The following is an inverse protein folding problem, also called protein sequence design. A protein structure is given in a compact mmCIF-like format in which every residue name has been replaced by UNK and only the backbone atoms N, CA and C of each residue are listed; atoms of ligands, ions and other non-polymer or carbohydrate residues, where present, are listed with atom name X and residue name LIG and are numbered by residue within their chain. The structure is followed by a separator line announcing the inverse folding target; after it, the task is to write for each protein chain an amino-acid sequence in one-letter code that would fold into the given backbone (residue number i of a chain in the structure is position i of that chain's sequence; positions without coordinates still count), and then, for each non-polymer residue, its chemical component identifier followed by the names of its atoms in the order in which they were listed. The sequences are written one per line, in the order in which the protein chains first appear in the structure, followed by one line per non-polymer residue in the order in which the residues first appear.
data_IF_964773325190
#
_entry.id   IF_964773325190
#
_cell.length_a   1.000
_cell.length_b   1.000
_cell.length_c   1.000
_cell.angle_alpha   90.00
_cell.angle_beta   90.00
_cell.angle_gamma   90.00
#
_symmetry.space_group_name_H-M   'P 1'
#
loop_
_entity.id
_entity.type
_entity.pdbx_description
1 polymer ?
#
# COMPACT_ATOMS: atom_id res chain seq x y z
N UNK A 1 8.62 21.11 6.68
CA UNK A 1 7.50 21.10 5.70
C UNK A 1 8.11 21.57 4.40
N UNK A 2 7.86 20.33 3.02
CA UNK A 2 9.01 21.19 2.02
C UNK A 2 7.65 21.48 1.43
N UNK A 3 7.87 22.56 1.16
CA UNK A 3 6.74 23.51 0.30
C UNK A 3 7.09 23.45 -1.51
N UNK A 4 6.71 22.46 -1.96
CA UNK A 4 6.97 22.15 -3.90
C UNK A 4 6.10 24.00 -4.16
N UNK A 5 6.64 23.99 -5.58
CA UNK A 5 6.64 25.04 -6.17
C UNK A 5 5.66 24.83 -7.15
N UNK A 6 4.90 25.28 -7.63
CA UNK A 6 4.04 25.10 -9.16
C UNK A 6 5.32 25.91 -10.50
N UNK A 7 4.69 25.32 -11.49
CA UNK A 7 5.11 26.57 -12.95
C UNK A 7 5.24 28.00 -12.53
N UNK A 8 4.10 27.80 -11.77
CA UNK A 8 4.01 29.81 -11.58
C UNK A 8 4.96 30.22 -10.38
N UNK A 9 5.49 29.62 -9.35
CA UNK A 9 6.33 29.58 -8.04
C UNK A 9 5.42 29.96 -7.34
N UNK A 10 4.01 29.55 -6.94
CA UNK A 10 3.01 29.64 -5.71
C UNK A 10 3.49 28.17 -5.19
N UNK A 11 3.20 28.49 -3.80
CA UNK A 11 3.50 27.38 -2.43
C UNK A 11 1.93 26.41 -2.62
N UNK A 12 2.12 25.40 -3.75
CA UNK A 12 0.98 24.67 -3.21
C UNK A 12 0.83 23.74 -1.51
N UNK A 13 0.03 24.07 -1.01
CA UNK A 13 -0.76 23.07 0.17
C UNK A 13 -0.67 21.61 -0.59
N UNK A 14 -0.77 20.52 0.30
CA UNK A 14 -0.55 18.83 0.40
C UNK A 14 -2.13 19.14 0.07
N UNK A 15 -3.52 20.17 0.16
CA UNK A 15 -4.27 19.95 -0.41
C UNK A 15 -4.99 19.93 -1.17
N UNK A 16 -4.29 20.98 -2.53
CA UNK A 16 -4.46 20.97 -3.45
C UNK A 16 -4.41 20.45 -4.89
N UNK A 17 -3.95 19.81 -4.44
CA UNK A 17 -3.32 18.46 -5.35
C UNK A 17 -4.88 17.26 -5.98
N UNK A 18 -5.82 17.30 -5.88
CA UNK A 18 -7.26 17.15 -5.83
C UNK A 18 -7.38 15.50 -5.45
N UNK A 19 -6.20 14.78 -4.83
CA UNK A 19 -6.07 13.55 -4.52
C UNK A 19 -7.47 13.03 -3.53
N UNK A 20 -8.22 12.38 -3.79
CA UNK A 20 -9.17 12.40 -2.93
C UNK A 20 -8.84 10.85 -1.51
N UNK A 21 -8.87 10.78 -0.72
CA UNK A 21 -8.44 9.65 0.44
C UNK A 21 -9.50 8.88 1.23
N UNK A 22 -9.56 7.95 1.70
CA UNK A 22 -9.84 7.13 2.48
C UNK A 22 -9.34 6.24 3.61
N UNK A 23 -9.61 6.64 4.74
CA UNK A 23 -9.51 5.85 5.98
C UNK A 23 -10.03 5.48 7.22
N UNK A 24 -10.20 4.53 7.63
CA UNK A 24 -10.74 4.00 8.78
C UNK A 24 -10.11 3.12 9.60
N UNK A 25 -8.98 2.97 9.32
CA UNK A 25 -8.06 1.46 10.37
C UNK A 25 -8.05 1.80 12.00
N UNK A 26 -8.08 3.43 12.11
CA UNK A 26 -8.58 3.56 14.15
C UNK A 26 -9.85 3.78 14.23
N UNK A 27 -10.37 3.96 15.70
CA UNK A 27 -11.37 3.78 16.09
C UNK A 27 -11.75 5.46 16.39
N UNK A 28 -10.42 6.10 16.05
CA UNK A 28 -10.35 7.52 15.65
C UNK A 28 -10.79 8.04 14.61
N UNK A 29 -11.44 7.29 14.03
CA UNK A 29 -11.77 8.12 12.41
C UNK A 29 -12.88 8.75 12.24
N UNK A 30 -12.92 10.00 11.34
CA UNK A 30 -13.14 11.04 11.18
C UNK A 30 -15.59 10.51 11.75
N UNK A 31 -15.77 10.99 12.04
CA UNK A 31 -17.15 10.92 12.39
C UNK A 31 -17.78 9.35 12.58
N UNK A 32 -16.56 8.59 12.92
CA UNK A 32 -17.04 6.94 13.19
C UNK A 32 -17.35 6.75 11.34
N UNK A 33 -16.88 7.31 10.73
CA UNK A 33 -17.42 6.79 9.06
C UNK A 33 -16.00 6.34 8.41
N UNK A 34 -15.07 7.30 8.53
CA UNK A 34 -13.51 7.41 7.55
C UNK A 34 -13.54 8.81 7.52
N UNK A 35 -12.22 8.56 7.78
CA UNK A 35 -11.04 10.19 7.30
C UNK A 35 -11.04 10.67 5.75
N UNK A 36 -11.58 11.52 5.08
CA UNK A 36 -11.69 11.83 3.57
C UNK A 36 -10.99 13.11 3.08
N UNK A 37 -10.68 13.91 4.10
CA UNK A 37 -9.61 14.90 3.43
C UNK A 37 -8.44 15.08 4.07
N UNK A 38 -8.68 14.58 5.65
CA UNK A 38 -7.18 14.37 6.78
C UNK A 38 -7.34 13.81 7.38
N UNK A 39 -6.85 12.88 7.67
CA UNK A 39 -6.60 12.26 9.09
C UNK A 39 -6.56 12.21 10.14
N UNK A 40 -7.49 11.87 11.06
CA UNK A 40 -7.25 12.51 12.87
C UNK A 40 -5.98 12.31 12.95
N UNK A 41 -5.24 11.47 12.99
CA UNK A 41 -3.89 11.27 13.23
C UNK A 41 -3.28 12.09 12.46
N UNK A 42 -3.44 13.21 11.67
CA UNK A 42 -2.71 14.05 10.77
C UNK A 42 -1.83 13.03 9.45
N UNK A 43 -2.37 11.78 9.22
CA UNK A 43 -2.24 11.55 7.83
C UNK A 43 -2.68 12.62 6.69
N UNK A 44 -1.73 12.53 5.66
CA UNK A 44 -2.09 13.69 4.51
C UNK A 44 -3.14 12.41 3.33
N UNK A 45 -3.84 12.72 2.18
CA UNK A 45 -4.17 12.14 1.12
C UNK A 45 -2.51 11.94 0.52
N UNK A 46 -1.69 12.43 0.51
CA UNK A 46 -0.47 11.86 -0.23
C UNK A 46 0.09 10.79 0.55
N UNK A 47 -0.10 10.65 1.48
CA UNK A 47 0.27 9.19 2.57
C UNK A 47 -0.64 8.23 2.52
N UNK A 48 -1.87 8.62 2.39
CA UNK A 48 -2.70 7.21 2.60
C UNK A 48 -2.75 6.89 1.12
N UNK A 49 -3.00 7.79 -0.22
CA UNK A 49 -2.77 7.05 -1.05
C UNK A 49 -1.87 6.27 -1.40
N UNK A 50 0.00 6.54 -1.47
CA UNK A 50 1.16 5.96 -1.12
C UNK A 50 1.11 4.35 -0.51
N UNK A 51 0.03 4.92 0.63
CA UNK A 51 -0.15 3.34 1.47
C UNK A 51 -1.14 2.36 0.38
N UNK A 52 -2.16 2.98 0.24
CA UNK A 52 -2.86 2.10 -0.69
C UNK A 52 -2.58 1.65 -1.87
N UNK A 53 -1.46 2.04 -2.26
CA UNK A 53 -0.75 1.93 -3.81
C UNK A 53 0.03 0.80 -3.53
N UNK A 54 1.27 0.82 -2.02
CA UNK A 54 1.74 -0.18 -1.50
C UNK A 54 1.11 -1.99 -0.85
N UNK A 55 -0.23 -0.96 -0.80
CA UNK A 55 -0.75 -2.36 -0.05
C UNK A 55 -1.35 -3.02 -1.58
N UNK A 56 -1.78 -2.16 -2.59
CA UNK A 56 -2.11 -2.72 -4.57
C UNK A 56 -0.84 -3.88 -4.57
N UNK A 57 0.46 -2.88 -4.46
CA UNK A 57 1.60 -3.57 -4.79
C UNK A 57 2.29 -5.28 -4.61
N UNK A 58 1.89 -5.44 -2.92
CA UNK A 58 2.14 -6.32 -2.04
C UNK A 58 1.53 -7.15 -2.62
N UNK A 59 0.35 -7.03 -3.33
CA UNK A 59 -1.23 -7.94 -3.64
C UNK A 59 -0.57 -8.35 -4.86
N UNK A 60 0.21 -8.27 -5.65
CA UNK A 60 0.70 -8.60 -6.41
C UNK A 60 1.45 -8.95 -6.54
N UNK A 61 2.91 -9.01 -5.42
CA UNK A 61 4.20 -10.15 -4.90
C UNK A 61 3.16 -11.58 -4.46
N UNK A 62 2.11 -11.59 -4.07
CA UNK A 62 1.55 -12.36 -3.25
C UNK A 62 0.66 -13.17 -3.87
N UNK A 63 0.17 -12.69 -5.29
CA UNK A 63 -0.03 -13.22 -6.39
C UNK A 63 0.95 -14.38 -7.38
N UNK A 64 2.43 -13.66 -7.36
CA UNK A 64 3.48 -14.58 -7.77
C UNK A 64 3.81 -16.12 -7.06
N UNK A 65 4.19 -15.41 -5.37
CA UNK A 65 4.51 -16.32 -4.27
C UNK A 65 3.48 -17.18 -4.48
N UNK A 66 2.02 -17.16 -4.55
CA UNK A 66 1.40 -18.13 -4.36
C UNK A 66 1.05 -19.20 -5.59
N UNK A 67 1.75 -18.72 -6.76
CA UNK A 67 2.20 -19.63 -8.10
C UNK A 67 3.62 -20.05 -7.89
N UNK A 68 4.47 -19.77 -7.15
CA UNK A 68 6.02 -20.62 -6.62
C UNK A 68 5.49 -21.57 -5.85
N UNK A 69 4.17 -20.99 -4.77
CA UNK A 69 3.94 -22.31 -3.60
C UNK A 69 3.42 -23.50 -4.23
N UNK A 70 2.46 -23.02 -5.53
CA UNK A 70 1.88 -24.37 -6.05
C UNK A 70 2.46 -24.82 -6.92
N UNK A 71 3.96 -24.55 -7.70
CA UNK A 71 4.48 -25.19 -8.04
C UNK A 71 5.64 -25.99 -7.10
N UNK A 72 5.36 -25.90 -5.96
CA UNK A 72 6.83 -26.42 -4.93
C UNK A 72 8.03 -25.90 -4.47
N UNK A 73 7.82 -24.58 -5.06
CA UNK A 73 9.56 -23.50 -4.75
C UNK A 73 9.04 -22.93 -3.51
N UNK A 74 9.81 -22.66 -2.59
CA UNK A 74 9.58 -21.70 -1.65
C UNK A 74 9.74 -20.40 -2.19
N UNK A 75 9.37 -19.68 -1.01
CA UNK A 75 9.39 -17.86 -1.22
C UNK A 75 10.49 -17.00 -0.35
N UNK A 76 11.83 -17.00 -0.84
CA UNK A 76 12.45 -16.28 -0.30
C UNK A 76 11.85 -15.15 0.86
N UNK A 77 12.89 -15.84 2.36
CA UNK A 77 12.73 -14.87 2.97
C UNK A 77 12.41 -14.03 3.69
N UNK A 78 13.66 -13.09 2.28
CA UNK A 78 13.81 -11.50 2.31
C UNK A 78 12.55 -10.96 1.39
N UNK A 79 11.50 -11.72 0.92
CA UNK A 79 10.31 -11.52 0.20
C UNK A 79 9.33 -11.23 0.93
N UNK A 80 9.37 -12.41 2.16
CA UNK A 80 8.31 -12.60 3.14
C UNK A 80 8.59 -11.21 4.57
N UNK A 81 9.66 -11.17 4.59
CA UNK A 81 10.21 -9.84 5.30
C UNK A 81 9.90 -8.34 4.49
N UNK A 82 9.54 -7.92 3.47
CA UNK A 82 9.81 -6.97 2.36
C UNK A 82 8.28 -6.94 2.63
N UNK A 83 7.30 -7.83 2.73
CA UNK A 83 5.77 -7.72 2.91
C UNK A 83 5.41 -7.86 4.67
N UNK A 84 6.03 -8.10 4.97
CA UNK A 84 6.38 -7.71 6.91
C UNK A 84 6.49 -6.35 7.08
N UNK A 85 7.30 -5.89 6.63
CA UNK A 85 7.67 -4.34 6.72
C UNK A 85 6.51 -3.45 5.96
N UNK A 86 6.24 -3.86 4.54
CA UNK A 86 5.53 -2.97 4.14
C UNK A 86 3.66 -2.85 4.82
N UNK A 87 3.02 -4.00 5.56
CA UNK A 87 2.08 -4.09 6.26
C UNK A 87 2.40 -3.36 7.40
N UNK A 88 3.62 -3.33 8.23
CA UNK A 88 3.96 -2.49 9.37
C UNK A 88 3.70 -1.52 8.97
N UNK A 89 5.03 -0.56 7.89
CA UNK A 89 4.87 0.76 7.26
C UNK A 89 3.70 1.47 7.41
N UNK A 90 2.54 0.85 6.68
CA UNK A 90 1.14 1.11 6.78
C UNK A 90 0.15 1.71 7.68
N UNK A 91 0.63 0.84 8.82
CA UNK A 91 -0.14 0.39 10.06
C UNK A 91 -0.22 2.21 10.27
N UNK A 92 -1.54 2.04 11.24
CA UNK A 92 -1.99 3.52 11.53
C UNK A 92 -0.47 4.16 12.36
N UNK A 93 -0.49 5.55 12.25
CA UNK A 93 0.56 6.29 12.77
C UNK A 93 2.23 6.03 12.83
N UNK A 94 2.26 4.70 12.32
CA UNK A 94 3.71 4.25 12.05
C UNK A 94 4.74 4.81 11.19
N UNK A 95 3.90 5.41 9.65
CA UNK A 95 5.49 6.35 9.13
C UNK A 95 4.25 7.23 8.47
N UNK A 96 4.96 8.65 8.23
CA UNK A 96 4.05 9.33 7.52
C UNK A 96 5.56 10.09 6.48
N UNK A 97 5.95 9.15 6.00
CA UNK A 97 7.47 9.67 5.26
C UNK A 97 6.69 9.33 3.54
N UNK A 98 6.34 10.77 2.75
CA UNK A 98 6.37 10.01 1.31
C UNK A 98 7.37 9.47 1.03
N UNK A 99 8.71 9.84 0.95
CA UNK A 99 10.06 8.93 0.37
C UNK A 99 10.19 7.70 0.49
N UNK A 100 9.94 7.23 2.08
CA UNK A 100 10.10 6.06 2.49
C UNK A 100 9.29 5.36 1.66
N UNK A 101 7.57 6.00 1.47
CA UNK A 101 6.86 5.38 0.51
C UNK A 101 7.20 4.99 -0.67
N UNK A 102 7.30 6.02 -1.42
CA UNK A 102 7.99 6.22 -3.08
C UNK A 102 8.88 4.91 -2.81
N UNK A 103 10.15 4.86 -1.82
CA UNK A 103 11.07 3.79 -2.03
C UNK A 103 11.09 2.52 -2.12
N UNK A 104 9.61 2.06 -1.43
CA UNK A 104 9.09 0.74 -1.07
C UNK A 104 8.18 0.82 -2.24
N UNK A 105 7.80 1.55 -2.57
CA UNK A 105 7.21 1.24 -3.85
C UNK A 105 8.06 0.50 -5.13
N UNK A 106 9.09 1.41 -5.32
CA UNK A 106 10.07 1.01 -6.53
C UNK A 106 10.87 -0.11 -6.18
N UNK A 107 10.82 -0.26 -4.71
CA UNK A 107 11.31 -2.43 -4.34
C UNK A 107 10.43 -2.74 -4.43
N UNK A 108 9.20 -2.79 -4.42
CA UNK A 108 8.02 -3.93 -4.22
C UNK A 108 7.47 -3.95 -6.27
N UNK A 109 7.80 -3.27 -6.77
CA UNK A 109 7.79 -3.47 -8.70
C UNK A 109 9.12 -4.17 -8.63
N UNK A 110 10.28 -3.92 -8.17
CA UNK A 110 11.33 -4.57 -8.38
C UNK A 110 11.85 -6.41 -8.10
N UNK A 111 10.75 -6.45 -6.85
CA UNK A 111 10.57 -7.90 -6.56
C UNK A 111 9.69 -8.50 -7.81
N UNK A 112 8.44 -7.78 -8.04
CA UNK A 112 7.45 -8.33 -8.67
C UNK A 112 7.69 -8.64 -9.98
N UNK A 113 9.21 -7.79 -10.74
CA UNK A 113 9.71 -7.98 -11.78
C UNK A 113 10.77 -9.45 -11.78
N UNK A 114 11.51 -9.46 -10.35
CA UNK A 114 12.06 -10.62 -10.17
C UNK A 114 11.24 -12.06 -10.18
N UNK A 115 9.80 -12.20 -9.45
CA UNK A 115 9.28 -13.09 -9.78
C UNK A 115 8.32 -13.12 -10.58
N UNK A 116 8.14 -11.88 -11.65
CA UNK A 116 7.57 -12.82 -13.08
C UNK A 116 8.61 -13.32 -13.81
N UNK A 117 9.97 -12.53 -13.86
CA UNK A 117 10.75 -13.67 -14.62
C UNK A 117 10.75 -15.08 -14.45
N UNK A 118 10.70 -15.35 -12.96
CA UNK A 118 10.79 -16.77 -12.49
C UNK A 118 10.01 -17.44 -12.86
N UNK A 119 7.94 -17.15 -12.81
CA UNK A 119 7.00 -17.90 -12.90
C UNK A 119 6.85 -17.50 -14.39
N UNK A 120 7.11 -16.55 -15.08
CA UNK A 120 6.62 -15.92 -16.52
C UNK A 120 5.00 -15.40 -16.34
N UNK A 121 4.48 -14.49 -16.77
CA UNK A 121 2.88 -13.89 -17.01
C UNK A 121 2.21 -14.72 -15.94
N UNK A 122 1.09 -14.45 -15.28
CA UNK A 122 0.44 -15.04 -14.69
C UNK A 122 -0.96 -14.22 -15.35
N UNK A 123 -1.31 -15.75 -16.44
CA UNK A 123 -2.73 -15.15 -17.54
C UNK A 123 -4.05 -15.33 -16.40
N UNK A 124 -5.11 -14.74 -16.60
CA UNK A 124 -5.78 -14.66 -15.75
C UNK A 124 -6.31 -14.39 -14.81
N UNK A 125 -5.20 -13.41 -13.77
CA UNK A 125 -5.25 -13.17 -12.72
C UNK A 125 -5.49 -11.81 -12.69
N UNK A 126 -5.72 -10.89 -11.11
CA UNK A 126 -6.47 -9.62 -10.94
C UNK A 126 -5.30 -8.43 -11.67
N UNK A 127 -6.14 -7.07 -11.83
CA UNK A 127 -5.08 -5.97 -11.47
C UNK A 127 -3.80 -6.01 -10.80
N UNK A 128 -3.85 -6.84 -9.42
CA UNK A 128 -2.59 -6.43 -8.76
C UNK A 128 -1.14 -7.20 -9.52
N UNK A 129 -1.65 -8.47 -9.92
CA UNK A 129 -0.02 -9.15 -10.92
C UNK A 129 0.29 -8.43 -12.05
N UNK A 130 -0.83 -7.62 -12.75
CA UNK A 130 -0.48 -6.90 -13.95
C UNK A 130 -0.03 -5.72 -13.92
N UNK A 131 -0.68 -5.22 -12.60
CA UNK A 131 -0.28 -3.41 -12.54
C UNK A 131 1.35 -3.28 -12.94
N UNK A 132 2.00 -2.61 -13.53
CA UNK A 132 3.53 -1.73 -13.59
C UNK A 132 3.16 -0.53 -12.79
N UNK A 133 3.68 -0.31 -11.44
CA UNK A 133 4.42 0.78 -11.35
C UNK A 133 5.12 2.45 -12.17
N UNK A 134 4.32 3.28 -11.98
CA UNK A 134 5.06 4.46 -12.51
C UNK A 134 5.69 5.04 -12.17
N UNK A 135 7.12 5.26 -12.75
CA UNK A 135 8.24 6.09 -12.16
C UNK A 135 8.32 7.44 -11.34
N UNK A 136 6.84 8.17 -12.08
CA UNK A 136 6.66 9.34 -10.84
C UNK A 136 5.84 9.12 -10.29
N UNK A 137 6.54 10.17 -9.09
CA UNK A 137 5.42 9.91 -7.71
C UNK A 137 4.04 10.80 -8.12
N UNK A 138 3.74 11.61 -9.08
CA UNK A 138 2.17 11.96 -9.92
C UNK A 138 1.57 10.98 -9.95
N UNK A 139 2.12 10.25 -11.17
CA UNK A 139 1.84 9.38 -11.62
C UNK A 139 1.21 7.93 -10.37
N UNK A 140 2.22 7.73 -9.70
CA UNK A 140 1.73 6.83 -8.49
C UNK A 140 0.62 7.02 -7.84
N UNK A 141 0.34 8.50 -7.51
CA UNK A 141 -0.86 9.34 -6.55
C UNK A 141 -1.78 8.96 -7.33
N UNK A 142 -1.75 9.46 -9.13
CA UNK A 142 -3.55 9.29 -9.72
C UNK A 142 -3.57 7.75 -9.61
N UNK A 143 -2.56 6.72 -10.12
CA UNK A 143 -2.92 5.37 -10.29
C UNK A 143 -3.55 5.10 -8.62
N UNK A 144 -2.71 5.45 -7.48
CA UNK A 144 -3.88 5.26 -6.01
C UNK A 144 -4.88 5.42 -6.22
N UNK A 145 -6.02 6.15 -6.80
CA UNK A 145 -6.90 6.18 -7.04
C UNK A 145 -7.65 5.16 -7.08
N UNK A 146 -7.36 3.80 -8.01
CA UNK A 146 -7.75 2.62 -8.11
C UNK A 146 -7.09 1.71 -7.20
N UNK A 147 -6.35 2.24 -6.52
CA UNK A 147 -5.79 1.12 -5.25
C UNK A 147 -6.51 1.07 -4.10
N UNK A 148 -7.51 2.21 -3.81
CA UNK A 148 -7.88 2.89 -2.18
C UNK A 148 -9.08 1.42 -2.14
N UNK A 149 -9.87 1.73 -0.65
CA UNK A 149 -10.55 0.49 -0.20
C UNK A 149 -11.95 0.66 -1.03
N UNK A 150 -12.20 2.05 -1.39
CA UNK A 150 -13.42 2.50 -1.99
C UNK A 150 -13.51 2.27 -3.24
N UNK A 151 -12.57 2.13 -3.97
CA UNK A 151 -12.79 2.29 -5.70
C UNK A 151 -13.60 0.38 -6.10
N UNK A 152 -13.77 -0.23 -5.52
CA UNK A 152 -14.25 -1.47 -6.28
C UNK A 152 -15.44 -1.12 -5.31
N UNK A 153 -16.24 -0.90 -5.92
CA UNK A 153 -18.02 -0.63 -5.85
C UNK A 153 -18.64 -1.68 -6.26
N UNK A 154 -18.27 -2.62 -6.64
CA UNK A 154 -18.89 -4.18 -7.39
C UNK A 154 -19.27 -5.26 -6.15
N UNK A 155 -17.89 -4.67 -5.22
CA UNK A 155 -18.11 -6.01 -4.55
C UNK A 155 -19.14 -5.32 -3.48
N UNK A 156 -19.95 -6.25 -2.38
CA UNK A 156 -20.96 -6.35 -1.40
C UNK A 156 -19.76 -5.85 -0.13
N UNK A 157 -20.70 -4.69 0.32
CA UNK A 157 -20.19 -4.20 1.35
C UNK A 157 -19.29 -5.08 2.59
N UNK A 158 -20.36 -5.86 2.57
CA UNK A 158 -19.84 -6.99 4.09
C UNK A 158 -18.42 -7.71 3.33
N UNK A 159 -18.35 -8.44 2.18
CA UNK A 159 -16.95 -8.80 1.49
C UNK A 159 -16.15 -7.77 1.80
N UNK A 160 -16.53 -6.19 0.80
CA UNK A 160 -14.98 -5.42 1.35
C UNK A 160 -14.57 -5.08 2.91
N UNK A 161 -15.71 -5.25 4.04
CA UNK A 161 -15.42 -4.49 4.88
C UNK A 161 -14.64 -5.96 5.86
N UNK A 162 -15.29 -7.58 5.30
CA UNK A 162 -14.04 -8.21 6.30
C UNK A 162 -12.85 -8.62 5.50
N UNK A 163 -12.64 -7.98 3.94
CA UNK A 163 -10.84 -7.98 3.65
C UNK A 163 -10.20 -6.77 3.93
N UNK A 164 -10.89 -5.84 4.35
CA UNK A 164 -10.28 -5.07 5.80
C UNK A 164 -9.52 -5.60 6.82
N UNK A 165 -10.87 -5.79 7.32
CA UNK A 165 -10.24 -6.77 8.73
C UNK A 165 -9.41 -7.66 8.67
N UNK A 166 -9.39 -8.43 7.72
CA UNK A 166 -7.92 -9.33 7.43
C UNK A 166 -6.68 -8.84 7.22
N UNK A 167 -6.87 -7.51 6.46
CA UNK A 167 -5.80 -6.92 6.17
C UNK A 167 -5.30 -6.02 7.60
N UNK A 168 -6.24 -5.71 8.44
CA UNK A 168 -5.90 -4.54 9.54
C UNK A 168 -4.94 -5.93 10.52
N UNK A 169 -5.69 -6.97 10.77
CA UNK A 169 -5.24 -8.21 11.57
C UNK A 169 -3.91 -8.65 11.04
N UNK A 170 -3.41 -8.87 9.68
CA UNK A 170 -2.07 -8.93 9.01
C UNK A 170 -1.29 -7.93 9.37
N UNK A 171 -1.41 -6.16 9.44
CA UNK A 171 -0.70 -5.42 10.06
C UNK A 171 -0.57 -5.82 11.47
N UNK A 172 -1.35 -5.99 11.98
CA UNK A 172 -1.26 -5.87 13.73
C UNK A 172 0.02 -7.33 13.86
N UNK A 173 0.08 -8.19 12.95
CA UNK A 173 0.55 -9.59 13.05
C UNK A 173 2.06 -9.12 12.63
N UNK A 174 2.09 -7.74 11.63
CA UNK A 174 3.43 -7.75 11.72
C UNK A 174 4.50 -6.38 11.89
N UNK A 175 3.28 -5.98 12.72
CA UNK A 175 3.77 -5.12 14.07
C UNK A 175 4.72 -5.91 15.21
N UNK A 176 3.83 -7.23 15.62
CA UNK A 176 4.65 -7.88 16.20
C UNK A 176 5.48 -8.45 16.15
N UNK A 177 6.04 -9.05 14.85
CA UNK A 177 6.67 -9.81 14.22
C UNK A 177 7.90 -9.45 13.72
N UNK A 178 8.02 -7.68 13.41
CA UNK A 178 8.87 -6.88 13.69
C UNK A 178 9.61 -6.50 14.89
N UNK A 179 8.76 -6.30 15.93
CA UNK A 179 9.04 -6.25 17.63
C UNK A 179 10.14 -7.29 17.95
N UNK A 180 9.57 -8.56 17.66
CA UNK A 180 10.20 -10.11 17.97
C UNK A 180 11.75 -9.86 17.54
N UNK A 181 11.74 -9.43 16.21
CA UNK A 181 13.52 -9.72 15.32
C UNK A 181 14.05 -8.34 15.62
N UNK A 182 13.95 -7.20 16.35
CA UNK A 182 14.54 -6.26 17.09
C UNK A 182 14.84 -6.57 18.51
N UNK A 183 14.23 -7.64 18.35
CA UNK A 183 14.47 -8.23 20.19
C UNK A 183 15.27 -9.80 19.87
N UNK A 184 15.76 -10.39 18.54
CA UNK A 184 16.45 -11.18 18.54
C UNK A 184 15.84 -12.30 18.42
N UNK A 185 14.60 -12.31 18.19
CA UNK A 185 14.14 -13.71 18.61
C UNK A 185 13.81 -14.23 16.27
#
# INVERSE_FOLDING_TARGET
TIKTKDKDGQHMNNMDLGYEMFCYQCEQTANGKGCTKLGVCGKTPEIANLQDLLIFQIKGISCYGKVLQNEGHHIDKNIIRFIENVLFTTLTNVNFDSKVHVELLNESQRIKENLRTITGEIHNQTSYATYDLPETKTQMLKDAQFAGIMYDKSLDPDIRSLRQTILYGLKGISAYGHQARELGY
#
